data_IF_013254527132
#
_entry.id   IF_013254527132
#
_cell.length_a   1.000
_cell.length_b   1.000
_cell.length_c   1.000
_cell.angle_alpha   90.00
_cell.angle_beta   90.00
_cell.angle_gamma   90.00
#
_symmetry.space_group_name_H-M   'P 1'
#
loop_
_entity.id
_entity.type
_entity.pdbx_description
1 polymer ?
#
# COMPACT_ATOMS: atom_id res chain seq x y z
N UNK A 1 -1.66 18.64 11.15
CA UNK A 1 0.40 17.93 11.84
C UNK A 1 0.22 17.17 12.35
N UNK A 2 1.22 16.07 12.13
CA UNK A 2 0.95 14.47 12.99
C UNK A 2 2.18 14.45 13.58
N UNK A 3 2.73 13.11 14.43
CA UNK A 3 4.18 13.31 14.46
C UNK A 3 4.01 11.26 14.84
N UNK A 4 5.10 10.68 15.08
CA UNK A 4 5.59 9.77 15.28
C UNK A 4 7.02 9.86 16.33
N UNK A 5 6.68 9.99 17.66
CA UNK A 5 7.88 10.08 18.61
C UNK A 5 8.98 9.54 18.61
N UNK A 6 10.32 10.39 18.43
CA UNK A 6 11.52 9.99 18.85
C UNK A 6 12.06 8.52 19.74
N UNK A 7 13.01 8.04 19.70
CA UNK A 7 13.43 7.41 20.93
C UNK A 7 14.58 7.04 20.57
N UNK A 8 15.16 5.54 21.13
CA UNK A 8 15.71 4.37 21.51
C UNK A 8 15.62 3.49 20.46
N UNK A 9 16.36 2.96 19.69
CA UNK A 9 16.32 1.51 19.73
C UNK A 9 15.96 0.68 20.18
N UNK A 10 14.83 -0.47 20.95
CA UNK A 10 14.93 -1.19 21.47
C UNK A 10 16.26 -2.34 21.64
N UNK A 11 16.20 -2.59 20.30
CA UNK A 11 17.17 -4.01 19.99
C UNK A 11 18.78 -3.12 20.16
N UNK A 12 19.35 -3.34 21.17
CA UNK A 12 21.04 -3.10 21.31
C UNK A 12 21.57 -3.90 21.86
N UNK A 13 22.43 -4.31 21.42
CA UNK A 13 23.92 -5.61 21.82
C UNK A 13 24.96 -4.84 22.53
N UNK A 14 24.67 -3.75 23.07
CA UNK A 14 25.34 -2.80 23.59
C UNK A 14 24.81 -1.31 23.98
N UNK A 15 25.14 -0.94 24.95
CA UNK A 15 24.91 0.27 26.08
C UNK A 15 25.49 1.57 24.35
N UNK A 16 26.42 1.30 24.31
CA UNK A 16 26.86 2.08 23.46
C UNK A 16 26.96 2.00 21.86
N UNK A 17 26.12 0.85 21.24
CA UNK A 17 25.36 0.88 20.22
C UNK A 17 23.80 1.91 20.13
N UNK A 18 23.33 1.80 20.88
CA UNK A 18 21.99 2.55 21.21
C UNK A 18 21.83 4.05 20.21
N UNK A 19 21.37 4.09 19.21
CA UNK A 19 21.14 5.24 18.45
C UNK A 19 19.65 5.90 18.72
N UNK A 20 19.86 7.22 19.49
CA UNK A 20 18.49 8.08 19.15
C UNK A 20 18.01 8.24 18.04
N UNK A 21 17.26 7.87 17.67
CA UNK A 21 15.70 8.71 16.60
C UNK A 21 15.47 9.62 16.76
N UNK A 22 15.45 10.68 15.44
CA UNK A 22 14.24 11.99 16.19
C UNK A 22 12.65 11.41 15.94
N UNK A 23 11.73 12.42 16.30
CA UNK A 23 10.26 12.12 16.04
C UNK A 23 10.43 12.24 14.22
N UNK A 24 9.79 11.77 13.57
CA UNK A 24 9.22 11.55 12.46
C UNK A 24 7.72 12.62 12.34
N UNK A 25 7.65 13.81 11.58
CA UNK A 25 6.50 14.92 11.83
C UNK A 25 6.03 14.69 10.17
N UNK A 26 4.63 15.17 10.10
CA UNK A 26 4.35 15.03 9.10
C UNK A 26 3.22 16.30 9.06
N UNK A 27 2.74 16.78 7.75
CA UNK A 27 2.54 18.40 7.72
C UNK A 27 1.67 17.67 6.32
N UNK A 28 0.11 17.92 6.46
CA UNK A 28 -0.70 17.94 5.28
C UNK A 28 -2.00 18.99 4.99
N UNK A 29 -2.12 19.60 3.51
CA UNK A 29 -2.58 20.01 3.43
C UNK A 29 -3.61 19.35 2.50
N UNK A 30 -4.87 19.90 2.60
CA UNK A 30 -5.96 19.48 1.61
C UNK A 30 -7.16 20.43 1.32
N UNK A 31 -7.37 20.37 0.02
CA UNK A 31 -8.73 21.05 -0.21
C UNK A 31 -9.24 20.29 -0.92
N UNK A 32 -11.10 19.78 -0.04
CA UNK A 32 -11.69 19.33 -1.41
C UNK A 32 -12.90 19.98 -1.37
N UNK A 33 -14.09 19.40 -2.35
CA UNK A 33 -15.39 19.66 -2.30
C UNK A 33 -16.38 18.26 -2.42
N UNK A 34 -17.58 18.72 -1.66
CA UNK A 34 -18.61 17.98 -1.72
C UNK A 34 -19.42 18.09 -2.03
N UNK A 35 -20.43 17.76 -3.04
CA UNK A 35 -21.51 17.87 -3.81
C UNK A 35 -22.28 17.19 -3.92
N UNK A 36 -23.80 17.37 -3.84
CA UNK A 36 -25.03 16.80 -4.50
C UNK A 36 -25.81 17.72 -5.44
N UNK A 37 -25.61 16.73 -6.75
CA UNK A 37 -26.23 17.41 -7.77
C UNK A 37 -27.08 16.80 -8.33
N UNK A 38 -27.76 16.69 -9.51
CA UNK A 38 -28.88 16.13 -10.23
C UNK A 38 -30.10 16.03 -9.25
N UNK A 39 -30.25 17.29 -8.57
CA UNK A 39 -31.57 17.19 -7.73
C UNK A 39 -31.39 16.07 -6.40
N UNK A 40 -30.17 15.63 -5.89
CA UNK A 40 -29.54 14.87 -4.88
C UNK A 40 -29.75 13.75 -5.44
N UNK A 41 -29.60 13.14 -6.50
CA UNK A 41 -29.43 11.54 -7.11
C UNK A 41 -27.96 11.66 -7.57
N UNK A 42 -26.68 12.53 -7.91
CA UNK A 42 -25.42 12.12 -7.89
C UNK A 42 -25.00 12.74 -7.07
N UNK A 43 -24.44 12.12 -5.41
CA UNK A 43 -23.45 12.42 -4.85
C UNK A 43 -22.09 12.34 -5.22
N UNK A 44 -20.77 13.58 -4.99
CA UNK A 44 -19.27 13.57 -5.53
C UNK A 44 -19.00 14.41 -4.70
N UNK A 45 -17.42 13.61 -4.33
CA UNK A 45 -16.43 14.12 -3.23
C UNK A 45 -15.35 14.04 -3.90
N UNK A 46 -14.46 15.25 -4.06
CA UNK A 46 -13.16 15.08 -4.44
C UNK A 46 -12.38 15.55 -3.79
N UNK A 47 -11.00 15.58 -3.44
CA UNK A 47 -10.09 15.99 -2.57
C UNK A 47 -8.70 16.17 -3.49
N UNK A 48 -7.94 17.28 -3.18
CA UNK A 48 -6.63 16.88 -3.36
C UNK A 48 -5.82 17.14 -2.43
N UNK A 49 -4.82 16.54 -1.87
CA UNK A 49 -3.71 16.61 -0.69
C UNK A 49 -2.42 16.77 -1.20
N UNK A 50 -1.50 17.20 -0.51
CA UNK A 50 -0.08 17.13 -0.62
C UNK A 50 0.40 17.32 1.25
N UNK A 51 1.21 15.78 1.46
CA UNK A 51 1.89 15.76 2.83
C UNK A 51 3.53 15.14 2.70
N UNK A 52 3.80 16.54 3.09
CA UNK A 52 5.26 16.10 3.48
C UNK A 52 5.59 15.32 4.64
N UNK A 53 6.37 14.47 4.70
CA UNK A 53 6.86 13.66 5.82
C UNK A 53 8.20 14.12 6.07
N UNK A 54 8.59 14.33 7.24
CA UNK A 54 10.15 15.00 7.97
C UNK A 54 11.05 13.58 8.45
N UNK A 55 12.00 13.52 8.67
CA UNK A 55 13.13 13.19 9.24
C UNK A 55 11.71 11.24 9.70
N UNK A 56 11.92 10.83 8.32
CA UNK A 56 11.01 9.06 8.18
C UNK A 56 12.05 8.13 8.79
N UNK A 57 11.42 7.51 10.01
CA UNK A 57 11.95 6.51 10.97
C UNK A 57 11.75 5.09 10.17
N UNK A 58 12.67 4.24 10.24
CA UNK A 58 12.76 3.49 9.25
C UNK A 58 13.58 2.29 9.95
N UNK A 59 13.29 1.05 10.18
CA UNK A 59 14.06 -0.07 10.33
C UNK A 59 15.28 -0.50 9.70
N UNK A 60 16.28 -0.75 9.99
CA UNK A 60 17.19 -0.59 8.68
C UNK A 60 18.63 -1.74 9.93
N UNK A 61 19.33 -2.23 8.99
CA UNK A 61 19.91 -3.36 9.16
C UNK A 61 21.56 -2.74 9.51
N UNK A 62 22.03 -2.49 10.66
CA UNK A 62 23.47 -1.44 11.08
C UNK A 62 24.25 -2.55 11.23
N UNK A 63 25.51 -2.00 11.37
CA UNK A 63 26.75 -3.11 11.48
C UNK A 63 27.16 -2.81 12.29
N UNK A 64 27.44 -2.97 14.03
CA UNK A 64 28.23 -2.43 15.05
C UNK A 64 29.27 -3.32 15.67
N UNK A 65 29.58 -2.80 16.14
CA UNK A 65 31.25 -3.49 16.73
C UNK A 65 31.03 -3.47 18.52
N UNK A 66 31.23 -4.59 18.87
CA UNK A 66 30.95 -4.77 20.35
C UNK A 66 32.44 -3.98 20.65
N UNK A 67 32.72 -3.93 22.57
CA UNK A 67 33.74 -3.91 23.18
C UNK A 67 34.95 -4.77 22.66
N UNK A 68 34.63 -5.93 22.19
CA UNK A 68 36.17 -6.92 21.72
C UNK A 68 36.15 -6.34 20.51
N UNK A 69 35.63 -5.53 19.86
CA UNK A 69 36.19 -5.37 18.33
C UNK A 69 35.32 -6.56 17.12
N UNK A 70 34.57 -6.84 17.67
CA UNK A 70 33.43 -7.97 17.00
C UNK A 70 32.54 -7.31 16.13
N UNK A 71 32.34 -7.74 15.02
CA UNK A 71 31.20 -6.87 14.63
C UNK A 71 29.95 -8.31 13.89
N UNK A 72 29.19 -7.35 14.74
CA UNK A 72 27.76 -7.81 14.20
C UNK A 72 26.77 -7.20 13.65
N UNK A 73 25.58 -7.18 13.14
CA UNK A 73 24.48 -7.01 12.53
C UNK A 73 22.86 -6.72 13.25
N UNK A 74 22.76 -5.63 13.95
CA UNK A 74 21.59 -5.24 14.49
C UNK A 74 20.30 -4.90 13.27
N UNK A 75 19.20 -4.38 13.79
CA UNK A 75 17.79 -4.05 13.39
C UNK A 75 17.84 -3.28 14.15
N UNK A 76 17.92 -1.24 13.70
CA UNK A 76 17.64 -0.64 14.54
C UNK A 76 16.85 0.43 13.54
N UNK A 77 15.78 1.46 14.48
CA UNK A 77 15.13 2.38 14.30
C UNK A 77 16.15 3.94 13.61
N UNK A 78 16.18 4.17 12.64
CA UNK A 78 17.03 5.31 12.29
C UNK A 78 15.63 6.49 11.07
N UNK A 79 16.15 7.49 11.60
CA UNK A 79 15.98 8.60 10.30
C UNK A 79 16.34 8.74 9.10
N UNK A 80 16.17 8.26 7.93
CA UNK A 80 16.81 8.01 6.40
C UNK A 80 16.50 9.07 5.64
N UNK A 81 15.58 10.12 6.32
CA UNK A 81 15.91 11.49 5.21
C UNK A 81 13.80 11.77 4.73
N UNK A 82 13.51 12.15 3.68
CA UNK A 82 12.12 12.98 3.99
C UNK A 82 11.47 12.55 2.37
N UNK A 83 10.24 12.85 2.61
CA UNK A 83 9.33 12.29 1.71
C UNK A 83 7.88 13.16 1.12
N UNK A 84 7.79 13.31 0.10
CA UNK A 84 6.37 14.06 0.02
C UNK A 84 5.12 12.93 -0.86
N UNK A 85 4.22 12.72 -0.58
CA UNK A 85 2.54 12.22 -0.68
C UNK A 85 1.86 13.36 -1.31
N UNK A 86 0.99 13.16 -2.98
CA UNK A 86 0.71 14.49 -2.98
C UNK A 86 -0.34 13.54 -3.91
N UNK A 87 -1.64 13.51 -3.93
CA UNK A 87 -2.67 13.28 -4.62
C UNK A 87 -4.48 13.74 -4.70
N UNK A 88 -4.96 12.66 -5.81
CA UNK A 88 -6.24 13.18 -6.01
C UNK A 88 -6.89 12.41 -5.43
N UNK A 89 -8.49 12.13 -4.10
CA UNK A 89 -9.37 11.52 -4.16
C UNK A 89 -10.94 11.80 -5.00
N UNK A 90 -11.00 10.85 -5.32
CA UNK A 90 -12.62 11.23 -5.74
C UNK A 90 -13.28 9.64 -5.28
N UNK A 91 -14.90 10.21 -5.16
CA UNK A 91 -15.63 9.26 -4.92
C UNK A 91 -17.22 9.72 -5.34
N UNK A 92 -17.55 8.41 -5.61
CA UNK A 92 -19.07 9.03 -6.28
C UNK A 92 -20.11 7.52 -5.81
N UNK A 93 -21.37 8.49 -5.98
CA UNK A 93 -22.49 7.50 -5.71
C UNK A 93 -23.66 8.38 -6.47
N UNK A 94 -24.74 7.50 -7.78
CA UNK A 94 -25.14 8.08 -8.65
C UNK A 94 -26.38 7.12 -8.62
N UNK A 95 -27.60 7.59 -8.49
CA UNK A 95 -29.02 6.82 -8.49
C UNK A 95 -28.90 6.96 -9.22
N UNK A 96 -29.04 6.38 -11.21
CA UNK A 96 -28.90 6.65 -12.27
C UNK A 96 -30.50 6.89 -12.57
N UNK A 97 -31.07 5.46 -11.76
CA UNK A 97 -32.76 5.45 -12.46
C UNK A 97 -32.80 5.29 -10.64
N UNK A 98 -34.64 4.51 -9.87
CA UNK A 98 -34.42 4.24 -9.03
C UNK A 98 -34.61 2.63 -8.90
N UNK A 99 -33.98 2.20 -10.20
CA UNK A 99 -33.09 0.81 -9.85
C UNK A 99 -32.13 0.74 -10.35
N UNK A 100 -31.69 1.26 -10.96
CA UNK A 100 -29.65 1.65 -11.12
C UNK A 100 -29.28 2.44 -9.74
N UNK A 101 -27.92 2.08 -9.07
CA UNK A 101 -26.84 2.79 -8.75
C UNK A 101 -25.68 2.40 -8.79
N UNK A 102 -25.10 3.30 -9.39
CA UNK A 102 -23.38 3.18 -9.47
C UNK A 102 -22.39 3.93 -8.53
N UNK A 103 -21.73 3.17 -7.73
CA UNK A 103 -20.84 3.43 -6.82
C UNK A 103 -19.16 3.64 -7.60
N UNK A 104 -18.62 4.64 -7.42
CA UNK A 104 -17.08 4.87 -7.82
C UNK A 104 -16.26 5.66 -6.90
N UNK A 105 -14.95 4.67 -6.82
CA UNK A 105 -13.83 5.83 -6.26
C UNK A 105 -12.30 5.78 -7.21
N UNK A 106 -11.51 6.69 -7.03
CA UNK A 106 -10.41 6.50 -7.51
C UNK A 106 -9.20 7.07 -6.75
N UNK A 107 -8.45 7.21 -6.50
CA UNK A 107 -7.23 7.69 -5.90
C UNK A 107 -5.85 7.36 -7.09
N UNK A 108 -5.58 8.82 -7.10
CA UNK A 108 -4.32 8.94 -7.81
C UNK A 108 -3.46 9.70 -6.60
N UNK A 109 -2.03 9.04 -7.00
CA UNK A 109 -1.20 9.48 -6.42
C UNK A 109 0.35 9.25 -6.51
N UNK A 110 1.28 10.33 -6.04
CA UNK A 110 2.48 10.62 -6.42
C UNK A 110 2.98 10.81 -5.21
N UNK A 111 4.00 9.59 -4.63
CA UNK A 111 4.48 9.63 -3.57
C UNK A 111 5.76 9.39 -3.79
N UNK A 112 6.71 10.19 -3.44
CA UNK A 112 8.58 10.45 -3.86
C UNK A 112 9.07 10.68 -2.42
N UNK A 113 10.13 9.92 -2.59
CA UNK A 113 11.59 10.57 -1.43
C UNK A 113 12.18 11.61 -1.93
N UNK A 114 11.94 12.76 -1.20
CA UNK A 114 12.72 13.79 -1.22
C UNK A 114 14.42 13.70 -0.73
N UNK A 115 14.51 13.07 0.33
CA UNK A 115 15.94 12.79 0.50
C UNK A 115 15.67 11.12 0.91
N UNK A 116 16.51 10.02 1.20
CA UNK A 116 16.53 8.42 1.23
C UNK A 116 17.33 8.04 1.85
N UNK A 117 18.12 8.27 2.27
CA UNK A 117 19.44 7.27 2.75
C UNK A 117 19.35 6.71 4.35
N UNK A 118 19.24 5.33 3.37
CA UNK A 118 18.79 4.35 5.02
C UNK A 118 19.84 3.64 5.29
N UNK A 119 21.38 4.12 5.20
CA UNK A 119 22.58 3.25 5.77
C UNK A 119 22.63 1.85 5.39
N UNK A 120 23.33 1.66 4.48
CA UNK A 120 23.70 0.19 4.00
C UNK A 120 24.58 -0.43 4.05
N UNK A 121 24.82 -2.16 4.84
CA UNK A 121 26.13 -2.82 4.82
C UNK A 121 26.31 -2.92 2.98
N UNK A 122 27.17 -2.82 2.49
CA UNK A 122 27.55 -3.23 1.29
C UNK A 122 28.06 -4.65 0.73
N UNK A 123 28.03 -5.34 1.77
CA UNK A 123 27.89 -7.09 1.37
C UNK A 123 26.10 -7.28 1.09
N UNK A 124 24.93 -6.64 1.54
CA UNK A 124 24.14 -6.75 1.06
C UNK A 124 23.59 -6.66 -0.51
N UNK A 125 24.61 -5.42 -0.65
CA UNK A 125 24.32 -5.19 -2.30
C UNK A 125 25.22 -6.20 -3.36
N UNK A 126 26.20 -6.94 -2.48
CA UNK A 126 27.27 -8.01 -3.21
C UNK A 126 28.56 -7.48 -3.25
N UNK A 127 28.41 -5.92 -2.67
CA UNK A 127 30.07 -5.48 -2.61
C UNK A 127 31.20 -6.17 -1.82
N UNK A 128 32.01 -6.31 -2.55
CA UNK A 128 33.31 -6.92 -1.54
C UNK A 128 34.10 -6.33 -1.58
N UNK A 129 34.91 -6.30 0.04
CA UNK A 129 36.19 -5.27 0.40
C UNK A 129 35.73 -3.67 0.76
N UNK A 130 34.67 -4.12 1.16
CA UNK A 130 34.55 -2.08 1.02
C UNK A 130 33.67 -2.51 3.05
N UNK A 131 34.34 -1.96 3.94
CA UNK A 131 34.24 -1.50 5.60
C UNK A 131 33.29 -0.90 5.91
N UNK A 132 32.42 -0.75 6.69
CA UNK A 132 31.21 -0.34 7.27
C UNK A 132 30.05 -0.27 6.28
N UNK A 133 29.02 1.05 6.91
CA UNK A 133 28.17 1.80 6.09
C UNK A 133 28.38 2.50 5.08
N UNK A 134 28.00 2.19 3.91
CA UNK A 134 27.64 3.34 2.56
C UNK A 134 25.91 4.01 3.25
N UNK A 135 26.08 5.37 2.51
CA UNK A 135 24.78 6.31 3.04
C UNK A 135 24.68 6.71 1.40
N UNK A 136 24.43 5.78 0.53
CA UNK A 136 24.19 6.52 -0.98
C UNK A 136 22.80 7.33 -0.95
N UNK A 137 22.46 7.95 -1.61
CA UNK A 137 21.22 8.93 -2.04
C UNK A 137 20.32 7.65 -3.12
N UNK A 138 19.13 7.33 -1.94
CA UNK A 138 18.45 6.12 -2.70
C UNK A 138 16.86 7.12 -2.99
N UNK A 139 17.06 8.44 -3.13
CA UNK A 139 15.48 9.17 -3.11
C UNK A 139 14.90 8.99 -4.83
N UNK A 140 15.67 8.51 -5.85
CA UNK A 140 15.14 7.87 -6.76
C UNK A 140 14.54 6.59 -6.72
N UNK A 141 14.11 5.69 -5.43
CA UNK A 141 13.90 4.58 -5.43
C UNK A 141 12.53 4.91 -4.90
N UNK A 142 11.13 4.13 -5.50
CA UNK A 142 9.45 3.90 -5.30
C UNK A 142 9.54 3.61 -4.00
N UNK A 143 8.35 4.77 -3.32
CA UNK A 143 7.88 4.63 -1.99
C UNK A 143 7.26 2.88 -1.67
N UNK A 144 7.36 2.16 -0.49
CA UNK A 144 6.62 1.33 -0.37
C UNK A 144 5.36 0.78 -0.42
N UNK A 145 4.60 0.41 -1.48
CA UNK A 145 2.97 0.20 -1.27
C UNK A 145 2.12 1.37 -1.56
N UNK A 146 2.72 1.67 -2.47
CA UNK A 146 2.42 3.33 -2.85
C UNK A 146 2.16 3.09 -4.65
N UNK A 147 1.17 2.65 -4.55
CA UNK A 147 0.20 2.45 -6.34
C UNK A 147 -0.35 3.63 -6.80
N UNK A 148 0.33 4.34 -8.08
CA UNK A 148 0.06 5.63 -8.36
C UNK A 148 -1.46 5.68 -8.98
N UNK A 149 -1.87 4.57 -9.08
CA UNK A 149 -3.52 4.70 -9.53
C UNK A 149 -4.18 3.75 -9.06
N UNK A 150 -5.20 3.82 -8.18
CA UNK A 150 -6.26 3.19 -7.81
C UNK A 150 -7.68 3.07 -8.17
N UNK A 151 -8.54 2.69 -8.57
CA UNK A 151 -10.42 2.79 -8.87
C UNK A 151 -10.83 1.61 -8.90
N UNK A 152 -12.42 2.01 -8.35
CA UNK A 152 -12.77 0.81 -8.16
C UNK A 152 -14.45 1.40 -8.91
N UNK A 153 -15.38 0.52 -9.46
CA UNK A 153 -16.72 0.94 -9.95
C UNK A 153 -17.50 -0.22 -9.43
N UNK A 154 -18.63 0.30 -9.12
CA UNK A 154 -19.67 -0.78 -8.51
C UNK A 154 -20.80 -0.24 -9.73
N UNK A 155 -21.89 -1.45 -9.87
CA UNK A 155 -23.20 -1.03 -10.61
C UNK A 155 -24.12 -2.26 -9.87
N UNK A 156 -25.05 -1.78 -9.19
CA UNK A 156 -26.22 -2.40 -8.61
C UNK A 156 -27.54 -2.23 -9.59
N UNK A 157 -28.10 -3.34 -9.64
CA UNK A 157 -29.42 -3.01 -10.33
C UNK A 157 -30.49 -3.75 -9.04
N UNK A 158 -31.36 -3.04 -8.96
CA UNK A 158 -32.78 -3.58 -7.54
C UNK A 158 -34.23 -3.74 -8.43
N UNK A 159 -34.17 -5.05 -8.49
CA UNK A 159 -35.84 -5.59 -8.87
C UNK A 159 -36.76 -5.82 -8.01
N UNK A 160 -37.52 -5.26 -7.83
CA UNK A 160 -38.45 -5.24 -7.04
C UNK A 160 -39.63 -6.62 -7.54
N UNK A 161 -39.64 -7.52 -6.24
CA UNK A 161 -41.05 -8.64 -7.30
C UNK A 161 -42.47 -7.83 -6.71
N UNK A 162 -43.10 -8.68 -7.12
CA UNK A 162 -45.10 -8.42 -6.88
C UNK A 162 -44.95 -9.17 -5.37
N UNK A 163 -44.15 -9.90 -4.37
CA UNK A 163 -44.28 -10.50 -3.55
C UNK A 163 -44.05 -9.47 -2.62
N UNK A 164 -43.27 -8.24 -2.89
CA UNK A 164 -42.48 -7.36 -1.52
C UNK A 164 -41.17 -7.48 -1.27
N UNK A 165 -40.75 -9.13 -1.95
CA UNK A 165 -39.03 -8.98 -2.05
C UNK A 165 -38.49 -8.59 -3.33
N UNK A 166 -37.54 -8.63 -2.62
CA UNK A 166 -36.04 -7.59 -3.78
C UNK A 166 -35.19 -9.05 -3.76
N UNK A 167 -34.64 -8.49 -5.74
CA UNK A 167 -33.66 -9.41 -5.69
C UNK A 167 -32.64 -7.94 -6.47
N UNK A 168 -31.10 -8.29 -5.99
CA UNK A 168 -30.11 -7.33 -5.95
C UNK A 168 -29.18 -8.33 -7.31
N UNK A 169 -28.50 -6.93 -8.09
CA UNK A 169 -28.02 -7.70 -8.56
C UNK A 169 -26.77 -6.62 -8.62
N UNK A 170 -25.02 -6.84 -8.04
CA UNK A 170 -24.46 -6.14 -8.25
C UNK A 170 -22.82 -6.46 -8.79
N UNK A 171 -22.53 -6.01 -9.64
CA UNK A 171 -20.84 -6.48 -10.14
C UNK A 171 -20.01 -5.26 -9.92
N UNK A 172 -19.03 -5.79 -9.32
CA UNK A 172 -18.19 -4.65 -9.10
C UNK A 172 -16.59 -5.28 -9.87
N UNK A 173 -15.92 -4.02 -10.30
CA UNK A 173 -14.21 -4.26 -10.44
C UNK A 173 -13.76 -3.51 -9.53
N UNK A 174 -12.43 -3.60 -9.18
CA UNK A 174 -11.23 -2.35 -8.84
C UNK A 174 -9.94 -3.31 -8.97
N UNK A 175 -9.14 -1.86 -9.73
CA UNK A 175 -8.52 -1.90 -10.71
C UNK A 175 -6.90 -1.44 -9.58
N UNK A 176 -5.82 -1.36 -9.08
CA UNK A 176 -4.74 -0.95 -9.12
C UNK A 176 -3.56 -1.51 -9.09
N UNK A 177 -2.86 -0.13 -9.53
CA UNK A 177 -1.63 -0.23 -10.27
C UNK A 177 -0.64 -1.11 -9.95
N UNK A 178 0.91 -1.51 -10.35
CA UNK A 178 1.62 -2.04 -9.87
C UNK A 178 2.44 -0.98 -8.47
N UNK A 179 3.04 -1.63 -7.65
CA UNK A 179 3.70 -1.12 -6.62
C UNK A 179 5.55 -1.87 -6.22
N UNK A 180 6.15 -1.18 -5.50
CA UNK A 180 6.90 -2.35 -4.59
C UNK A 180 6.55 -2.17 -3.38
N UNK A 181 7.17 -3.28 -2.76
CA UNK A 181 7.15 -4.11 -1.41
C UNK A 181 7.90 -3.52 -0.55
N UNK A 182 9.02 -3.48 -0.95
CA UNK A 182 10.16 -2.71 -0.10
C UNK A 182 11.12 -1.56 -0.99
N UNK A 183 11.29 -0.26 -0.23
CA UNK A 183 12.36 0.02 -0.82
C UNK A 183 13.78 -0.39 -0.87
N UNK A 184 14.08 -1.38 -0.30
CA UNK A 184 15.61 -1.80 -0.34
C UNK A 184 15.89 -2.45 -1.29
N UNK A 185 17.06 -2.26 -2.04
CA UNK A 185 17.24 -2.40 -3.13
C UNK A 185 17.50 -3.96 -3.54
N UNK A 186 16.67 -4.87 -3.94
CA UNK A 186 16.79 -6.12 -4.13
C UNK A 186 18.13 -6.59 -4.87
N UNK A 187 19.14 -5.62 -6.07
CA UNK A 187 20.01 -5.94 -6.84
C UNK A 187 20.63 -4.86 -6.92
N UNK A 188 21.93 -4.89 -6.75
CA UNK A 188 23.10 -3.84 -6.84
C UNK A 188 23.54 -4.34 -8.56
N UNK A 189 23.47 -3.48 -9.40
CA UNK A 189 24.16 -3.53 -10.46
C UNK A 189 25.11 -3.13 -10.95
N UNK A 190 25.99 -2.62 -10.24
CA UNK A 190 27.16 -1.92 -10.16
C UNK A 190 27.27 -0.64 -9.56
N UNK A 191 28.84 -0.31 -10.02
CA UNK A 191 29.17 0.83 -8.86
C UNK A 191 30.33 0.60 -8.42
N UNK A 192 30.72 1.62 -7.48
CA UNK A 192 31.30 1.40 -6.59
C UNK A 192 30.33 1.51 -5.00
N UNK A 193 31.50 1.45 -4.14
CA UNK A 193 30.96 1.65 -2.74
C UNK A 193 30.42 2.86 -2.37
N UNK A 194 30.88 3.98 -3.04
CA UNK A 194 30.51 5.58 -2.47
C UNK A 194 29.62 5.87 -3.57
N UNK A 195 29.38 4.88 -4.44
CA UNK A 195 28.53 5.37 -5.60
C UNK A 195 27.72 4.01 -6.63
N UNK A 196 27.30 3.36 -5.34
CA UNK A 196 26.43 1.92 -6.25
C UNK A 196 25.65 2.14 -7.24
N UNK A 197 25.27 1.29 -8.05
CA UNK A 197 24.55 1.57 -9.06
C UNK A 197 22.95 0.86 -8.97
N UNK A 198 21.91 1.22 -7.99
CA UNK A 198 20.73 0.37 -7.64
C UNK A 198 19.37 0.54 -7.99
N UNK A 199 18.81 -0.68 -8.66
CA UNK A 199 17.71 -0.78 -9.35
C UNK A 199 16.93 -1.52 -8.58
N UNK A 200 15.92 -0.77 -8.30
CA UNK A 200 14.83 -1.31 -6.87
C UNK A 200 13.94 -2.66 -7.78
N UNK A 201 13.96 -2.51 -9.40
CA UNK A 201 13.69 -3.84 -9.79
C UNK A 201 13.65 -5.31 -9.82
N UNK A 202 13.38 -5.81 -9.09
CA UNK A 202 13.21 -7.45 -8.25
C UNK A 202 11.74 -8.43 -8.18
N UNK A 203 12.10 -9.28 -6.94
CA UNK A 203 10.90 -9.97 -7.08
C UNK A 203 9.69 -9.28 -5.99
N UNK A 204 10.43 -7.94 -5.79
CA UNK A 204 8.96 -6.95 -4.63
C UNK A 204 8.68 -5.85 -5.22
N UNK A 205 8.13 -6.51 -6.87
CA UNK A 205 7.19 -5.45 -7.30
C UNK A 205 6.18 -6.65 -7.02
N UNK A 206 4.74 -5.84 -6.75
CA UNK A 206 3.14 -6.35 -7.21
C UNK A 206 3.18 -5.98 -8.48
N UNK A 207 2.43 -6.86 -9.42
CA UNK A 207 1.89 -6.11 -10.70
C UNK A 207 0.89 -5.80 -10.18
N UNK A 208 0.27 -4.80 -11.55
CA UNK A 208 -1.34 -4.43 -11.80
C UNK A 208 -1.90 -5.54 -11.50
N UNK A 209 -3.28 -5.21 -10.81
CA UNK A 209 -4.37 -6.08 -10.89
C UNK A 209 -5.66 -5.66 -11.08
N UNK A 210 -6.61 -6.17 -11.82
CA UNK A 210 -8.07 -5.84 -11.68
C UNK A 210 -9.22 -7.22 -11.29
N UNK A 211 -9.66 -6.82 -10.24
CA UNK A 211 -10.58 -7.41 -9.50
C UNK A 211 -11.60 -7.63 -9.43
N UNK A 212 -12.84 -8.65 -10.31
CA UNK A 212 -13.80 -8.34 -10.71
C UNK A 212 -15.01 -9.39 -9.83
N UNK A 213 -15.68 -8.65 -8.96
CA UNK A 213 -17.00 -9.91 -8.09
C UNK A 213 -18.17 -9.51 -8.97
N UNK A 214 -18.88 -10.28 -8.62
CA UNK A 214 -20.82 -10.58 -8.54
C UNK A 214 -21.34 -11.17 -7.68
N UNK A 215 -22.67 -10.58 -7.59
CA UNK A 215 -23.38 -10.69 -6.43
C UNK A 215 -25.01 -10.50 -6.41
N UNK A 216 -25.42 -11.87 -6.33
CA UNK A 216 -27.11 -11.78 -6.80
C UNK A 216 -27.60 -12.18 -5.02
N UNK A 217 -28.45 -11.03 -4.62
CA UNK A 217 -28.68 -11.18 -3.50
C UNK A 217 -30.21 -11.20 -3.64
N UNK A 218 -31.28 -12.10 -2.65
CA UNK A 218 -32.81 -11.98 -2.83
C UNK A 218 -32.99 -11.96 -1.28
N UNK A 219 -33.82 -10.67 -1.21
CA UNK A 219 -34.09 -9.99 0.33
C UNK A 219 -35.55 -10.33 0.25
N UNK A 220 -36.35 -11.32 0.82
CA UNK A 220 -37.49 -11.45 1.56
C UNK A 220 -38.17 -10.68 2.87
N UNK A 221 -39.71 -10.97 2.58
CA UNK A 221 -39.93 -9.54 3.09
C UNK A 221 -40.19 -9.87 4.64
N UNK A 222 -39.76 -10.88 4.74
CA UNK A 222 -39.41 -11.54 6.26
C UNK A 222 -37.99 -11.44 7.30
N UNK A 223 -37.68 -11.26 6.50
CA UNK A 223 -35.95 -10.85 6.99
C UNK A 223 -34.79 -12.14 6.78
N UNK A 224 -35.44 -12.40 5.81
CA UNK A 224 -34.61 -13.80 5.24
C UNK A 224 -34.01 -13.00 4.08
N UNK A 225 -32.36 -13.64 4.30
CA UNK A 225 -31.63 -12.68 2.82
C UNK A 225 -30.57 -13.99 2.15
N UNK A 226 -30.37 -14.20 1.42
CA UNK A 226 -29.84 -15.03 0.39
C UNK A 226 -28.90 -14.71 -0.86
N UNK A 227 -27.65 -14.46 -0.56
CA UNK A 227 -26.64 -14.19 -1.41
C UNK A 227 -25.73 -15.41 -2.18
N UNK A 228 -25.70 -15.02 -3.67
CA UNK A 228 -24.85 -16.17 -4.37
C UNK A 228 -23.84 -15.10 -4.56
N UNK A 229 -22.80 -15.38 -4.89
CA UNK A 229 -21.58 -14.27 -4.99
C UNK A 229 -20.41 -15.18 -5.50
N UNK A 230 -19.36 -14.99 -6.50
CA UNK A 230 -18.21 -14.59 -6.64
C UNK A 230 -17.40 -13.92 -6.84
N UNK A 231 -16.13 -14.41 -6.10
CA UNK A 231 -15.49 -13.61 -6.53
C UNK A 231 -14.20 -13.53 -6.81
N UNK A 232 -13.19 -12.27 -7.61
CA UNK A 232 -12.13 -12.99 -8.73
C UNK A 232 -12.88 -13.80 -9.48
N UNK A 233 -13.66 -12.95 -10.46
CA UNK A 233 -14.43 -13.85 -11.64
C UNK A 233 -13.48 -14.02 -12.80
N UNK A 234 -12.07 -12.95 -13.04
CA UNK A 234 -11.18 -13.32 -14.03
C UNK A 234 -10.57 -14.22 -13.57
N UNK A 235 -10.11 -15.22 -12.34
CA UNK A 235 -9.28 -15.89 -12.28
C UNK A 235 -8.13 -15.19 -11.63
N UNK A 236 -8.07 -13.78 -11.80
CA UNK A 236 -6.26 -13.07 -11.87
C UNK A 236 -6.02 -13.42 -10.89
N UNK A 237 -4.39 -14.10 -11.22
CA UNK A 237 -3.45 -14.08 -9.95
C UNK A 237 -2.64 -13.15 -9.92
N UNK A 238 -2.67 -12.61 -8.67
CA UNK A 238 -1.60 -11.92 -8.15
C UNK A 238 -0.95 -11.60 -6.79
N UNK A 239 -0.03 -10.84 -6.88
CA UNK A 239 0.59 -11.11 -5.75
C UNK A 239 0.18 -9.83 -4.45
N UNK A 240 0.30 -10.32 -3.30
CA UNK A 240 -0.26 -8.91 -2.56
C UNK A 240 0.95 -8.96 -1.47
N UNK A 241 1.69 -9.62 -1.50
CA UNK A 241 2.71 -9.27 -0.74
C UNK A 241 4.49 -10.02 -1.01
N UNK A 242 5.58 -9.34 -1.14
CA UNK A 242 6.78 -9.84 -1.75
C UNK A 242 7.66 -9.22 -0.75
N UNK A 243 8.43 -10.04 0.20
CA UNK A 243 9.53 -9.89 1.15
C UNK A 243 11.09 -9.96 0.68
N UNK A 244 12.29 -9.31 0.54
CA UNK A 244 13.06 -10.11 0.03
C UNK A 244 14.35 -10.40 1.83
N UNK A 245 14.64 -10.98 1.60
CA UNK A 245 15.40 -11.77 2.39
C UNK A 245 17.21 -11.53 2.39
N UNK A 246 17.54 -10.12 2.14
CA UNK A 246 18.87 -9.96 1.55
C UNK A 246 19.30 -10.80 0.14
N UNK A 247 20.24 -10.80 0.39
CA UNK A 247 20.37 -11.55 -1.13
C UNK A 247 20.55 -13.26 -1.07
N UNK A 248 19.57 -13.89 -0.25
CA UNK A 248 19.33 -15.07 -0.13
C UNK A 248 18.03 -15.66 -0.54
N UNK A 249 17.27 -15.12 -0.56
CA UNK A 249 15.91 -15.51 -1.26
C UNK A 249 14.78 -14.67 -1.04
N UNK A 250 13.64 -14.84 -2.02
CA UNK A 250 12.91 -14.00 -1.99
C UNK A 250 11.27 -14.71 -1.78
N UNK A 251 10.71 -14.09 -0.64
CA UNK A 251 8.69 -14.48 -0.19
C UNK A 251 7.94 -13.81 -1.22
N UNK A 252 6.94 -14.80 -1.47
CA UNK A 252 5.92 -13.94 -2.05
C UNK A 252 4.36 -14.67 -1.54
N UNK A 253 3.54 -13.56 -1.07
CA UNK A 253 1.94 -14.37 -0.79
C UNK A 253 1.29 -14.06 -2.11
N UNK A 254 0.51 -14.58 -2.43
CA UNK A 254 -0.46 -14.25 -3.20
C UNK A 254 -1.90 -14.31 -2.85
N UNK A 255 -2.79 -13.61 -3.52
CA UNK A 255 -4.31 -13.53 -2.96
C UNK A 255 -4.95 -14.18 -3.18
N UNK A 256 -6.50 -14.82 -2.98
CA UNK A 256 -7.14 -15.52 -2.77
C UNK A 256 -7.60 -15.94 -4.73
N UNK A 257 -7.31 -17.06 -5.38
CA UNK A 257 -8.02 -17.77 -6.05
C UNK A 257 -9.56 -17.11 -6.56
N UNK A 258 -10.31 -17.34 -7.91
CA UNK A 258 -11.39 -17.24 -8.04
C UNK A 258 -12.24 -18.27 -6.79
N UNK A 259 -13.35 -17.64 -6.13
CA UNK A 259 -13.91 -18.02 -5.45
C UNK A 259 -15.66 -18.00 -5.76
N UNK A 260 -16.39 -18.83 -5.19
CA UNK A 260 -17.90 -19.04 -5.15
C UNK A 260 -18.37 -19.61 -4.03
N UNK A 261 -19.40 -18.97 -3.81
CA UNK A 261 -19.91 -19.39 -2.41
C UNK A 261 -21.60 -18.65 -2.56
N UNK A 262 -22.73 -18.86 -1.34
CA UNK A 262 -23.82 -18.52 -0.81
C UNK A 262 -23.70 -18.19 0.48
N UNK A 263 -24.19 -17.05 0.67
CA UNK A 263 -24.47 -16.55 2.17
C UNK A 263 -26.22 -16.37 2.52
N UNK A 264 -26.36 -17.31 3.90
CA UNK A 264 -28.09 -17.34 4.29
C UNK A 264 -28.05 -16.19 5.69
N UNK A 265 -28.81 -15.06 5.89
CA UNK A 265 -28.73 -14.41 6.36
C UNK A 265 -30.63 -14.20 6.75
N UNK A 266 -30.64 -14.21 8.16
CA UNK A 266 -31.99 -13.65 8.60
C UNK A 266 -31.93 -12.56 9.92
N UNK A 267 -32.85 -11.91 10.14
CA UNK A 267 -32.69 -10.26 10.67
C UNK A 267 -34.00 -10.66 11.71
N UNK A 268 -34.05 -10.68 12.77
CA UNK A 268 -35.49 -10.86 13.01
C UNK A 268 -35.66 -10.09 14.61
#
# INVERSE_FOLDING_TARGET
TGFVAGGFSETCGSPTSCSAYDAEENENIEIGVKADLLDGSLRLNAAYFNTTYESLQRDTVVTIKDAAGNTFQETQAVNVGESTAQGIEVEMQWAVTDNIRIDGNLGWLDHEYDDYRPGINPADLGITGAGGQINPDLSGLEVPFSPELNYGIGVSYFQDLSSGAMITYNVNMHYQDDAQTSSFPANFQGGTAANPVIKQKGNTQLEERTLVNGYITYTGTEGFEVSVYGKNLTDERYRVSANPVATLWNFSRFGPPREYGIQIGYSF
#
